data_IF_625431203415
#
_entry.id   IF_625431203415
#
_cell.length_a   1.000
_cell.length_b   1.000
_cell.length_c   1.000
_cell.angle_alpha   90.00
_cell.angle_beta   90.00
_cell.angle_gamma   90.00
#
_symmetry.space_group_name_H-M   'P 1'
#
loop_
_entity.id
_entity.type
_entity.pdbx_description
1 polymer ?
#
# COMPACT_ATOMS: atom_id res chain seq x y z
N UNK A 1 54.27 -7.83 -62.59
CA UNK A 1 54.11 -8.19 -64.65
C UNK A 1 53.43 -8.89 -64.75
N UNK A 2 52.30 -8.86 -65.38
CA UNK A 2 51.45 -10.02 -66.22
C UNK A 2 50.85 -10.76 -65.02
N UNK A 3 49.52 -11.01 -65.06
CA UNK A 3 48.70 -10.25 -66.25
C UNK A 3 47.51 -11.68 -66.31
N UNK A 4 46.24 -11.80 -66.16
CA UNK A 4 45.09 -12.65 -67.21
C UNK A 4 44.89 -14.15 -67.05
N UNK A 5 44.14 -14.84 -66.65
CA UNK A 5 42.81 -15.76 -66.97
C UNK A 5 42.23 -16.41 -66.26
N UNK A 6 40.47 -15.95 -65.77
CA UNK A 6 39.77 -15.78 -66.49
C UNK A 6 38.99 -17.21 -66.40
N UNK A 7 37.56 -17.43 -66.15
CA UNK A 7 36.33 -18.18 -66.26
C UNK A 7 36.20 -19.53 -65.10
N UNK A 8 35.29 -18.80 -64.08
CA UNK A 8 33.67 -19.59 -63.80
C UNK A 8 33.93 -21.24 -63.44
N UNK A 9 33.62 -20.55 -62.09
CA UNK A 9 32.05 -21.68 -61.59
C UNK A 9 30.89 -21.45 -60.88
N UNK A 10 29.70 -21.87 -61.31
CA UNK A 10 28.72 -21.25 -60.73
C UNK A 10 28.16 -22.07 -60.02
N UNK A 11 27.94 -22.16 -58.55
CA UNK A 11 27.51 -23.60 -57.74
C UNK A 11 26.99 -22.86 -56.55
N UNK A 12 25.49 -22.94 -56.18
CA UNK A 12 25.00 -22.94 -55.09
C UNK A 12 25.11 -21.93 -54.25
N UNK A 13 23.98 -21.00 -53.92
CA UNK A 13 24.06 -20.08 -52.67
C UNK A 13 23.23 -21.44 -51.74
N UNK A 14 24.08 -21.72 -50.61
CA UNK A 14 23.18 -22.25 -49.43
C UNK A 14 22.40 -21.20 -48.61
N UNK A 15 20.52 -21.86 -48.77
CA UNK A 15 19.40 -21.56 -48.16
C UNK A 15 19.90 -21.52 -46.67
N UNK A 16 19.81 -20.13 -46.26
CA UNK A 16 20.09 -20.05 -44.69
C UNK A 16 18.51 -20.55 -44.00
N UNK A 17 18.52 -21.59 -43.49
CA UNK A 17 17.51 -22.71 -42.76
C UNK A 17 16.89 -21.25 -41.74
N UNK A 18 16.05 -20.50 -41.44
CA UNK A 18 15.95 -19.82 -40.20
C UNK A 18 15.70 -21.06 -39.28
N UNK A 19 16.63 -20.33 -37.87
CA UNK A 19 16.74 -20.88 -36.85
C UNK A 19 15.06 -20.85 -35.96
N UNK A 20 14.43 -21.80 -36.13
CA UNK A 20 13.24 -21.40 -35.12
C UNK A 20 13.47 -21.13 -33.87
N UNK A 21 12.98 -20.25 -33.56
CA UNK A 21 12.78 -19.84 -31.92
C UNK A 21 12.37 -20.67 -31.35
N UNK A 22 13.07 -21.74 -30.36
CA UNK A 22 12.71 -22.69 -29.85
C UNK A 22 11.83 -21.66 -28.59
N UNK A 23 10.43 -22.32 -28.78
CA UNK A 23 9.52 -21.75 -27.53
C UNK A 23 9.89 -21.73 -26.03
N UNK A 24 10.53 -21.29 -25.59
CA UNK A 24 10.66 -21.01 -24.00
C UNK A 24 9.52 -21.89 -23.35
N UNK A 25 9.37 -22.48 -22.72
CA UNK A 25 8.05 -23.27 -22.69
C UNK A 25 7.41 -22.35 -21.83
N UNK A 26 6.32 -22.12 -22.08
CA UNK A 26 5.20 -20.17 -21.34
C UNK A 26 5.14 -21.12 -19.89
N UNK A 27 6.25 -20.30 -18.84
CA UNK A 27 5.97 -20.59 -17.61
C UNK A 27 4.40 -20.76 -17.49
N UNK A 28 4.05 -21.62 -16.72
CA UNK A 28 2.92 -22.61 -17.03
C UNK A 28 1.99 -21.43 -15.68
N UNK A 29 1.67 -20.47 -16.54
CA UNK A 29 0.59 -19.11 -15.72
C UNK A 29 -0.62 -19.60 -14.88
N UNK A 30 -0.39 -19.26 -13.95
CA UNK A 30 -0.98 -19.92 -12.50
C UNK A 30 -2.51 -19.84 -12.90
N UNK A 31 -3.29 -20.21 -13.27
CA UNK A 31 -4.44 -19.91 -14.46
C UNK A 31 -5.09 -19.49 -13.48
N UNK A 32 -5.76 -19.83 -12.30
CA UNK A 32 -6.36 -19.90 -10.67
C UNK A 32 -6.07 -17.96 -10.42
N UNK A 33 -4.46 -17.85 -10.61
CA UNK A 33 -4.59 -16.49 -10.46
C UNK A 33 -4.73 -15.16 -11.27
N UNK A 34 -4.40 -15.72 -12.62
CA UNK A 34 -4.93 -14.96 -14.23
C UNK A 34 -6.48 -14.96 -14.10
N UNK A 35 -7.44 -16.13 -13.92
CA UNK A 35 -8.73 -15.78 -13.93
C UNK A 35 -8.79 -15.14 -12.48
N UNK A 36 -8.51 -15.29 -11.17
CA UNK A 36 -9.16 -14.35 -10.24
C UNK A 36 -8.81 -12.60 -10.50
N UNK A 37 -7.35 -12.29 -11.23
CA UNK A 37 -7.36 -11.28 -11.62
C UNK A 37 -7.95 -10.60 -12.86
N UNK A 38 -8.49 -11.44 -13.52
CA UNK A 38 -9.26 -11.23 -14.45
C UNK A 38 -11.51 -10.50 -14.01
N UNK A 39 -11.73 -11.92 -13.31
CA UNK A 39 -13.03 -11.63 -12.33
C UNK A 39 -12.61 -10.44 -11.69
N UNK A 40 -11.51 -9.81 -11.33
CA UNK A 40 -11.73 -8.61 -10.05
C UNK A 40 -11.04 -7.71 -10.75
N UNK A 41 -10.76 -7.42 -12.55
CA UNK A 41 -11.30 -6.59 -13.70
C UNK A 41 -12.30 -5.85 -13.97
N UNK A 42 -13.35 -7.09 -14.16
CA UNK A 42 -14.62 -7.34 -14.73
C UNK A 42 -15.47 -6.71 -13.60
N UNK A 43 -15.17 -7.03 -12.52
CA UNK A 43 -16.20 -6.72 -11.48
C UNK A 43 -16.82 -7.24 -10.13
N UNK A 44 -16.47 -8.99 -10.56
CA UNK A 44 -17.34 -10.35 -10.41
C UNK A 44 -16.27 -10.27 -9.05
N UNK A 45 -16.82 -9.57 -8.15
CA UNK A 45 -16.40 -9.33 -6.47
C UNK A 45 -17.10 -10.45 -5.65
N UNK A 46 -18.16 -10.95 -5.97
CA UNK A 46 -18.54 -12.23 -5.52
C UNK A 46 -18.06 -13.75 -5.66
N UNK A 47 -17.88 -13.84 -6.94
CA UNK A 47 -16.62 -15.07 -7.54
C UNK A 47 -15.32 -15.02 -6.94
N UNK A 48 -14.60 -13.58 -7.26
CA UNK A 48 -13.43 -13.69 -6.59
C UNK A 48 -13.01 -13.42 -5.18
N UNK A 49 -14.14 -13.40 -4.96
CA UNK A 49 -14.05 -13.58 -3.06
C UNK A 49 -13.87 -15.46 -2.81
N UNK A 50 -14.93 -15.87 -3.46
CA UNK A 50 -14.49 -16.76 -3.22
C UNK A 50 -13.35 -17.83 -3.78
N UNK A 51 -12.56 -17.55 -4.64
CA UNK A 51 -11.39 -17.65 -5.19
C UNK A 51 -10.18 -17.10 -3.72
N UNK A 52 -9.98 -16.31 -3.78
CA UNK A 52 -9.15 -15.41 -2.52
C UNK A 52 -9.51 -16.51 -1.36
N UNK A 53 -10.33 -16.63 -0.83
CA UNK A 53 -11.07 -17.34 0.87
C UNK A 53 -10.57 -18.94 0.48
N UNK A 54 -10.39 -19.67 -0.75
CA UNK A 54 -9.51 -21.19 -1.18
C UNK A 54 -7.96 -20.71 -1.17
N UNK A 55 -7.84 -19.28 -1.59
CA UNK A 55 -6.28 -19.36 -1.53
C UNK A 55 -5.66 -18.04 -1.06
N UNK A 56 -5.31 -18.11 0.37
CA UNK A 56 -5.17 -16.87 0.45
C UNK A 56 -4.05 -16.26 0.23
N UNK A 57 -2.95 -17.27 0.05
CA UNK A 57 -1.90 -16.55 -0.61
C UNK A 57 -1.62 -15.59 -1.95
N UNK A 58 -2.65 -16.26 -2.34
CA UNK A 58 -2.98 -15.65 -3.79
C UNK A 58 -2.49 -14.28 -4.67
N UNK A 59 -3.22 -13.52 -3.32
CA UNK A 59 -2.99 -12.02 -3.42
C UNK A 59 -1.64 -11.69 -3.48
N UNK A 60 -1.23 -12.48 -2.63
CA UNK A 60 0.73 -12.01 -2.12
C UNK A 60 1.39 -12.36 -3.69
N UNK A 61 1.76 -13.31 -4.30
CA UNK A 61 2.17 -14.11 -4.89
C UNK A 61 1.76 -13.14 -6.77
N UNK A 62 0.50 -12.19 -6.52
CA UNK A 62 -0.01 -11.84 -7.56
C UNK A 62 -0.38 -10.80 -7.69
N UNK A 63 0.89 -9.62 -7.55
CA UNK A 63 0.52 -8.58 -7.50
C UNK A 63 -0.68 -7.64 -8.66
N UNK A 64 -1.02 -7.98 -9.47
CA UNK A 64 -2.19 -7.06 -9.92
C UNK A 64 -3.81 -7.10 -9.17
N UNK A 65 -3.99 -8.42 -8.33
CA UNK A 65 -4.98 -9.09 -7.72
C UNK A 65 -5.27 -7.56 -6.22
N UNK A 66 -3.96 -7.73 -5.42
CA UNK A 66 -4.10 -7.04 -4.75
C UNK A 66 -3.99 -5.54 -4.85
N UNK A 67 -3.77 -4.74 -6.49
CA UNK A 67 -4.13 -3.63 -6.79
C UNK A 67 -5.23 -3.12 -7.26
N UNK A 68 -6.22 -4.42 -7.80
CA UNK A 68 -7.70 -4.38 -8.04
C UNK A 68 -8.16 -4.25 -6.78
N UNK A 69 -8.12 -4.64 -5.72
CA UNK A 69 -8.47 -5.37 -4.20
C UNK A 69 -8.56 -3.62 -3.72
N UNK A 70 -7.31 -2.73 -3.67
CA UNK A 70 -7.32 -1.68 -3.37
C UNK A 70 -7.92 -0.77 -4.17
N UNK A 71 -8.07 -1.02 -5.43
CA UNK A 71 -8.98 -0.21 -6.03
C UNK A 71 -10.64 -0.20 -5.57
N UNK A 72 -10.84 -1.31 -5.94
CA UNK A 72 -12.25 -1.92 -4.77
C UNK A 72 -12.69 -1.27 -3.82
N UNK A 73 -11.56 -1.19 -2.78
CA UNK A 73 -11.79 -0.31 -1.64
C UNK A 73 -11.68 1.04 -1.74
N UNK A 74 -11.06 1.93 -2.48
CA UNK A 74 -11.36 2.91 -3.19
C UNK A 74 -12.47 3.63 -3.62
N UNK A 75 -13.11 3.02 -4.52
CA UNK A 75 -14.32 2.83 -4.93
C UNK A 75 -15.33 3.01 -3.55
N UNK A 76 -15.25 1.61 -3.24
CA UNK A 76 -16.34 1.21 -1.94
C UNK A 76 -16.50 2.61 -0.61
N UNK A 77 -15.44 3.27 -0.34
CA UNK A 77 -15.05 4.17 0.27
C UNK A 77 -15.34 5.80 -0.11
N UNK A 78 -15.46 5.69 -1.79
CA UNK A 78 -15.62 6.99 -2.22
C UNK A 78 -16.77 7.78 -1.60
N UNK A 79 -18.05 7.71 -2.18
CA UNK A 79 -19.08 8.02 -1.90
C UNK A 79 -19.40 8.35 -0.06
N UNK A 80 -19.03 7.54 0.54
CA UNK A 80 -18.89 7.60 2.56
C UNK A 80 -18.52 8.80 2.76
N UNK A 81 -17.60 9.07 1.98
CA UNK A 81 -16.05 9.59 2.26
C UNK A 81 -16.39 11.35 1.48
N UNK A 82 -17.43 11.42 0.76
CA UNK A 82 -17.98 12.73 -0.02
C UNK A 82 -18.88 12.80 1.26
N UNK A 83 -20.08 12.04 1.39
CA UNK A 83 -21.21 11.94 2.41
C UNK A 83 -20.78 12.10 3.60
N UNK A 84 -19.88 12.06 4.04
CA UNK A 84 -19.63 12.42 5.78
C UNK A 84 -18.25 13.28 5.86
N UNK A 85 -18.83 14.57 6.78
CA UNK A 85 -18.21 15.72 7.09
C UNK A 85 -17.00 15.19 7.77
N UNK A 86 -15.92 14.41 7.67
CA UNK A 86 -15.06 13.90 8.23
C UNK A 86 -13.98 14.71 8.15
N UNK A 87 -14.08 15.86 6.74
CA UNK A 87 -13.35 16.62 6.46
C UNK A 87 -13.96 18.09 6.49
N UNK A 88 -14.73 18.31 7.03
CA UNK A 88 -15.39 19.70 7.69
C UNK A 88 -14.60 20.42 8.76
N UNK A 89 -13.23 20.87 8.11
CA UNK A 89 -12.69 21.86 8.93
C UNK A 89 -13.71 23.21 7.18
N UNK A 90 -13.96 24.61 8.00
CA UNK A 90 -14.60 25.44 6.95
C UNK A 90 -13.94 25.21 5.99
N UNK A 91 -14.56 25.00 4.98
CA UNK A 91 -14.06 24.88 3.21
C UNK A 91 -14.38 26.55 2.89
N UNK A 92 -13.36 27.58 3.62
CA UNK A 92 -13.39 28.42 2.58
C UNK A 92 -12.94 28.05 1.22
N UNK A 93 -13.91 28.71 -0.02
CA UNK A 93 -13.45 27.51 -1.09
C UNK A 93 -12.09 28.26 -1.72
N UNK A 94 -10.92 27.92 -1.17
CA UNK A 94 -9.66 28.55 -2.13
C UNK A 94 -9.61 27.56 -3.23
N UNK A 95 -9.52 28.38 -4.40
CA UNK A 95 -9.80 28.19 -5.94
C UNK A 95 -8.68 27.53 -5.76
N UNK A 96 -9.31 26.31 -6.46
CA UNK A 96 -8.29 24.74 -7.02
C UNK A 96 -7.76 25.96 -8.05
N UNK A 97 -6.68 26.35 -8.43
CA UNK A 97 -5.88 26.86 -9.55
C UNK A 97 -5.16 25.71 -9.82
N UNK A 98 -6.05 24.81 -10.69
CA UNK A 98 -5.07 23.62 -11.84
C UNK A 98 -4.43 24.12 -12.52
N UNK A 99 -3.22 24.86 -12.02
CA UNK A 99 -2.18 25.07 -13.06
C UNK A 99 -1.83 23.80 -13.82
N UNK A 100 -2.28 23.63 -15.23
CA UNK A 100 -1.36 22.84 -15.68
C UNK A 100 -0.54 23.45 -16.23
N UNK A 101 0.25 23.73 -15.47
CA UNK A 101 1.64 24.05 -15.46
C UNK A 101 2.50 23.15 -16.06
N UNK A 102 2.18 22.08 -17.32
CA UNK A 102 3.53 21.33 -17.52
C UNK A 102 4.91 22.13 -17.18
N UNK A 103 5.78 21.74 -16.09
CA UNK A 103 7.19 21.80 -15.77
C UNK A 103 7.72 21.46 -17.20
N UNK A 104 7.39 22.17 -18.34
CA UNK A 104 8.58 21.65 -19.33
C UNK A 104 10.14 22.19 -18.68
N UNK A 105 11.02 21.04 -18.68
CA UNK A 105 12.74 21.55 -18.95
C UNK A 105 12.93 22.71 -19.03
N UNK A 106 12.73 23.48 -18.90
CA UNK A 106 13.23 25.24 -18.76
C UNK A 106 14.74 24.79 -19.12
N UNK A 107 15.23 24.80 -20.48
CA UNK A 107 16.22 25.13 -20.93
C UNK A 107 16.17 26.58 -20.84
N UNK A 108 17.35 27.19 -20.71
CA UNK A 108 17.84 28.39 -20.73
C UNK A 108 17.53 29.15 -21.81
N UNK A 109 16.30 29.65 -21.71
CA UNK A 109 15.99 30.67 -23.44
C UNK A 109 16.43 31.81 -23.60
N UNK A 110 16.60 31.73 -24.98
CA UNK A 110 17.58 33.08 -25.29
C UNK A 110 16.93 34.64 -25.14
N UNK A 111 17.47 35.35 -24.33
CA UNK A 111 17.01 36.53 -23.84
C UNK A 111 16.91 37.79 -24.78
N UNK A 112 15.83 38.58 -24.70
CA UNK A 112 15.91 39.62 -26.07
C UNK A 112 17.25 40.52 -25.40
N UNK A 113 17.05 41.28 -26.20
CA UNK A 113 18.77 42.43 -26.29
C UNK A 113 18.43 43.44 -25.17
N UNK A 114 17.36 43.27 -24.03
CA UNK A 114 16.60 43.77 -23.23
C UNK A 114 17.01 43.45 -21.86
N UNK A 115 17.28 41.70 -22.12
CA UNK A 115 17.34 41.12 -20.60
C UNK A 115 16.26 40.61 -20.08
N UNK A 116 14.91 40.52 -21.03
CA UNK A 116 13.42 40.47 -20.78
C UNK A 116 13.57 39.01 -21.24
N UNK A 117 12.68 37.88 -20.60
CA UNK A 117 12.23 36.34 -20.97
C UNK A 117 11.06 36.65 -21.90
N UNK A 118 11.68 36.54 -23.19
CA UNK A 118 10.56 36.09 -24.37
C UNK A 118 9.81 34.61 -23.54
N UNK A 119 8.46 35.31 -23.45
CA UNK A 119 7.52 34.08 -23.13
C UNK A 119 6.74 33.75 -24.89
N UNK A 120 7.07 32.31 -25.14
CA UNK A 120 6.65 32.17 -26.45
C UNK A 120 5.48 32.96 -26.75
N UNK A 121 5.14 33.50 -27.64
CA UNK A 121 3.76 34.15 -28.56
C UNK A 121 3.18 32.34 -28.44
N UNK A 122 1.91 33.03 -27.67
CA UNK A 122 1.28 31.72 -28.17
C UNK A 122 0.13 31.68 -29.46
N UNK A 123 0.94 31.11 -30.50
CA UNK A 123 0.19 30.31 -31.28
C UNK A 123 -1.27 29.73 -30.98
N UNK A 124 -1.90 30.56 -31.38
CA UNK A 124 -3.81 29.94 -31.23
C UNK A 124 -3.66 28.83 -31.54
N UNK A 125 -3.57 27.93 -30.37
CA UNK A 125 -3.63 26.22 -30.55
C UNK A 125 -5.41 26.27 -31.06
N UNK A 126 -5.36 25.38 -32.18
CA UNK A 126 -6.50 25.34 -32.90
C UNK A 126 -7.20 24.84 -31.63
N UNK A 127 -8.77 24.67 -31.09
CA UNK A 127 -9.95 23.56 -30.81
C UNK A 127 -9.92 22.49 -31.44
N UNK A 128 -8.83 21.95 -31.47
CA UNK A 128 -9.26 20.27 -31.57
C UNK A 128 -8.81 19.52 -30.15
N UNK A 129 -9.65 19.12 -29.91
CA UNK A 129 -10.15 17.87 -28.52
C UNK A 129 -8.43 16.53 -29.09
N UNK A 130 -7.76 16.78 -28.71
CA UNK A 130 -6.89 15.45 -28.85
C UNK A 130 -7.02 15.17 -27.47
N UNK A 131 -7.66 14.58 -26.89
CA UNK A 131 -7.92 13.56 -26.36
C UNK A 131 -6.92 11.97 -26.80
N UNK A 132 -5.28 12.52 -25.62
CA UNK A 132 -4.64 11.56 -26.03
C UNK A 132 -5.28 9.85 -26.57
N UNK A 133 -5.22 9.67 -27.72
CA UNK A 133 -5.42 8.07 -27.88
C UNK A 133 -5.56 6.88 -26.65
N UNK A 134 -6.44 6.81 -25.89
CA UNK A 134 -6.20 5.79 -25.01
C UNK A 134 -6.03 4.60 -25.19
N UNK A 135 -4.73 3.64 -25.52
CA UNK A 135 -4.68 2.38 -25.92
C UNK A 135 -5.39 2.22 -24.62
N UNK A 136 -6.39 0.85 -25.30
CA UNK A 136 -6.97 0.08 -24.30
C UNK A 136 -5.96 -1.41 -24.16
N UNK A 137 -6.28 -1.61 -22.83
CA UNK A 137 -5.44 -3.33 -22.57
C UNK A 137 -6.11 -3.69 -21.81
N UNK A 138 -6.37 -5.34 -22.04
CA UNK A 138 -7.29 -6.30 -21.91
C UNK A 138 -6.41 -6.40 -20.56
N UNK A 139 -5.31 -6.23 -19.58
CA UNK A 139 -4.98 -6.50 -18.40
C UNK A 139 -4.89 -5.35 -17.56
N UNK A 140 -5.46 -5.23 -16.62
CA UNK A 140 -4.94 -4.30 -15.13
C UNK A 140 -4.29 -3.43 -15.76
N UNK A 141 -3.94 -1.97 -15.32
CA UNK A 141 -2.89 -1.14 -15.84
C UNK A 141 -2.38 -0.75 -14.94
N UNK A 142 -1.44 -0.88 -14.76
CA UNK A 142 0.01 -0.51 -13.67
C UNK A 142 -0.72 1.31 -13.35
N UNK A 143 -0.49 1.43 -11.96
CA UNK A 143 -1.06 2.86 -11.97
C UNK A 143 -0.29 4.21 -12.44
N UNK A 144 0.89 3.93 -13.65
CA UNK A 144 1.35 5.05 -13.65
C UNK A 144 1.65 5.14 -15.53
N UNK A 145 0.97 4.07 -15.99
CA UNK A 145 0.83 3.56 -17.07
C UNK A 145 -0.33 4.30 -17.85
N UNK A 146 -0.26 5.23 -19.12
CA UNK A 146 -1.22 5.82 -19.63
C UNK A 146 -2.52 5.13 -20.79
N UNK A 147 -2.20 3.84 -20.55
CA UNK A 147 -3.14 2.42 -20.74
C UNK A 147 -4.40 2.94 -20.05
N UNK A 148 -5.67 2.84 -20.31
CA UNK A 148 -6.88 2.12 -20.44
C UNK A 148 -7.50 0.79 -20.20
N UNK A 149 -7.89 0.58 -19.18
CA UNK A 149 -8.23 -0.87 -18.95
C UNK A 149 -9.64 -0.81 -20.30
N UNK A 150 -9.45 -1.96 -20.70
CA UNK A 150 -10.58 -2.29 -21.89
C UNK A 150 -11.90 -2.19 -20.95
N UNK A 151 -12.34 -2.08 -19.93
CA UNK A 151 -13.20 -2.43 -19.20
C UNK A 151 -13.64 -1.49 -18.15
N UNK A 152 -12.72 -0.60 -18.04
CA UNK A 152 -12.53 0.90 -17.22
C UNK A 152 -13.88 1.41 -17.06
N UNK A 153 -14.35 1.52 -18.51
CA UNK A 153 -15.73 2.44 -18.50
C UNK A 153 -17.16 1.34 -18.17
N UNK A 154 -17.08 -0.26 -18.27
CA UNK A 154 -17.63 -1.15 -17.67
C UNK A 154 -17.35 -1.23 -16.20
N UNK A 155 -16.26 -1.14 -15.79
CA UNK A 155 -15.85 -0.93 -14.16
C UNK A 155 -16.81 0.19 -13.81
N UNK A 156 -16.54 1.56 -13.93
CA UNK A 156 -17.33 2.46 -13.88
C UNK A 156 -18.57 2.63 -13.87
N UNK A 157 -19.37 2.16 -14.77
CA UNK A 157 -20.73 2.56 -15.16
C UNK A 157 -21.62 1.53 -14.07
N UNK A 158 -20.98 -0.05 -14.46
CA UNK A 158 -22.01 -0.82 -14.15
C UNK A 158 -21.48 -1.91 -12.89
N UNK A 159 -20.52 -2.16 -12.90
CA UNK A 159 -19.48 -2.99 -11.59
C UNK A 159 -19.92 -2.02 -10.22
N UNK A 160 -19.75 -0.51 -10.80
CA UNK A 160 -19.98 0.55 -9.76
C UNK A 160 -21.13 -0.10 -8.56
N UNK A 161 -22.79 -0.67 -9.22
CA UNK A 161 -23.35 -0.58 -9.23
C UNK A 161 -23.72 -2.24 -7.77
N UNK A 162 -22.88 -2.91 -8.47
CA UNK A 162 -22.56 -4.61 -8.29
C UNK A 162 -21.73 -4.35 -6.55
N UNK A 163 -20.43 -3.42 -6.91
CA UNK A 163 -19.33 -3.32 -5.96
C UNK A 163 -20.09 -2.98 -4.42
N UNK A 164 -19.34 -4.07 -3.51
CA UNK A 164 -19.56 -3.65 -1.65
C UNK A 164 -19.39 -1.64 -1.64
N UNK A 165 -20.57 -1.36 -2.01
CA UNK A 165 -21.15 0.55 -1.06
C UNK A 165 -21.10 0.09 0.68
N UNK A 166 -20.38 0.53 1.03
CA UNK A 166 -20.29 1.22 2.44
C UNK A 166 -21.71 1.98 2.75
N UNK A 167 -22.98 1.99 2.91
CA UNK A 167 -24.12 2.57 3.10
C UNK A 167 -23.83 3.19 4.24
N UNK A 168 -23.39 2.48 5.33
CA UNK A 168 -23.55 2.97 6.85
C UNK A 168 -21.94 3.41 7.01
N UNK A 169 -21.37 4.07 8.18
CA UNK A 169 -20.66 4.40 8.64
C UNK A 169 -20.14 3.10 9.60
N UNK A 170 -21.12 2.37 10.76
CA UNK A 170 -21.08 1.35 10.88
C UNK A 170 -20.81 0.07 10.84
N UNK A 171 -21.29 -0.40 8.87
CA UNK A 171 -20.80 -1.49 7.89
C UNK A 171 -19.45 -1.54 7.97
N UNK A 172 -18.62 -0.29 7.38
CA UNK A 172 -17.40 -0.21 6.76
C UNK A 172 -17.02 -1.29 7.39
N UNK A 173 -16.25 -1.28 9.02
CA UNK A 173 -15.51 -1.96 8.92
C UNK A 173 -15.59 -3.61 8.85
N UNK A 174 -16.56 -4.09 8.70
CA UNK A 174 -17.13 -5.30 8.45
C UNK A 174 -17.15 -5.84 7.20
N UNK A 175 -17.51 -4.91 6.24
CA UNK A 175 -17.87 -4.79 4.86
C UNK A 175 -16.50 -4.38 4.17
N UNK A 176 -15.46 -3.91 4.34
CA UNK A 176 -14.43 -4.13 4.12
C UNK A 176 -13.68 -4.84 4.47
N UNK A 177 -13.28 -5.22 5.41
CA UNK A 177 -12.48 -6.59 6.08
C UNK A 177 -12.29 -8.04 5.12
N UNK A 178 -12.79 -8.16 4.64
CA UNK A 178 -12.32 -9.47 3.39
C UNK A 178 -11.58 -8.85 2.42
N UNK A 179 -11.75 -7.83 1.82
CA UNK A 179 -10.85 -6.75 0.79
C UNK A 179 -9.52 -6.25 1.28
N UNK A 180 -9.30 -5.86 2.35
CA UNK A 180 -8.33 -4.98 3.41
C UNK A 180 -7.52 -6.71 4.05
N UNK A 181 -8.05 -7.77 4.03
CA UNK A 181 -7.34 -9.00 4.30
C UNK A 181 -6.16 -9.37 2.73
N UNK A 182 -6.70 -9.32 2.13
CA UNK A 182 -6.49 -9.16 0.79
C UNK A 182 -5.76 -8.19 0.05
N UNK A 183 -5.98 -6.99 0.69
CA UNK A 183 -4.91 -5.40 0.01
C UNK A 183 -4.30 -4.97 1.20
N UNK A 184 -4.46 -5.08 2.23
CA UNK A 184 -3.39 -4.24 3.10
C UNK A 184 -1.95 -3.91 3.12
N UNK A 185 -1.31 -5.28 2.40
CA UNK A 185 0.44 -5.01 1.85
C UNK A 185 0.73 -4.17 0.97
N UNK A 186 -0.61 -3.40 -0.13
CA UNK A 186 -0.20 -2.80 -1.08
C UNK A 186 -1.20 -1.35 -0.65
N UNK A 187 -1.87 -1.16 0.40
CA UNK A 187 -2.53 -0.08 0.91
C UNK A 187 -1.62 1.15 0.80
N UNK A 188 -0.64 1.53 1.09
CA UNK A 188 0.21 1.91 1.21
C UNK A 188 0.51 2.85 0.22
N UNK A 189 0.31 1.96 -1.10
CA UNK A 189 1.08 2.64 -2.33
C UNK A 189 0.12 3.80 -2.54
N UNK A 190 -0.77 3.98 -2.03
CA UNK A 190 -1.92 5.35 -2.29
C UNK A 190 -2.34 5.77 -1.06
N UNK A 191 -1.45 6.96 -0.84
CA UNK A 191 -1.14 7.93 0.57
C UNK A 191 -2.74 8.32 0.75
N UNK A 192 -3.32 8.54 -0.54
CA UNK A 192 -4.32 9.56 -0.34
C UNK A 192 -5.70 8.52 0.42
N UNK A 193 -5.73 7.12 -0.13
CA UNK A 193 -6.70 6.04 0.23
C UNK A 193 -6.26 5.75 1.60
N UNK A 194 -5.01 5.47 1.95
CA UNK A 194 -4.97 5.53 3.46
C UNK A 194 -5.00 6.65 4.33
N UNK A 195 -4.99 7.79 3.98
CA UNK A 195 -5.23 8.85 4.74
C UNK A 195 -7.02 9.17 4.50
N UNK A 196 -7.97 9.00 3.62
CA UNK A 196 -9.16 8.31 3.68
C UNK A 196 -9.49 7.59 5.14
N UNK A 197 -9.18 6.20 4.58
CA UNK A 197 -9.82 5.35 5.99
C UNK A 197 -9.20 5.63 7.73
N UNK A 198 -8.06 6.62 7.52
CA UNK A 198 -7.55 7.26 8.69
C UNK A 198 -8.43 7.93 9.03
N UNK A 199 -9.07 8.98 8.49
CA UNK A 199 -10.25 10.04 8.11
C UNK A 199 -11.22 9.31 8.77
N UNK A 200 -11.83 8.68 8.13
CA UNK A 200 -13.35 7.75 8.28
C UNK A 200 -13.19 6.73 9.72
N UNK A 201 -12.08 6.00 10.02
CA UNK A 201 -11.94 5.63 11.68
C UNK A 201 -12.04 6.79 12.61
N UNK A 202 -11.32 7.64 12.39
CA UNK A 202 -11.56 9.04 13.43
C UNK A 202 -13.19 9.54 13.63
N UNK A 203 -13.65 9.34 12.41
CA UNK A 203 -14.83 9.66 12.22
C UNK A 203 -16.20 8.53 12.81
N UNK A 204 -15.90 7.48 12.76
CA UNK A 204 -16.35 6.26 13.18
C UNK A 204 -16.19 6.23 14.63
N UNK A 205 -14.91 6.20 14.86
CA UNK A 205 -14.73 6.23 17.25
C UNK A 205 -15.46 7.63 17.53
N UNK A 206 -15.78 8.59 16.75
CA UNK A 206 -16.36 9.68 17.17
C UNK A 206 -17.70 9.61 17.64
N UNK A 207 -18.19 8.96 16.29
CA UNK A 207 -20.16 8.83 16.43
C UNK A 207 -20.78 7.68 16.81
N UNK A 208 -19.65 6.30 17.14
CA UNK A 208 -20.59 5.42 17.58
C UNK A 208 -19.40 5.30 18.50
N UNK A 209 -19.52 5.92 19.84
CA UNK A 209 -18.65 5.13 21.24
C UNK A 209 -18.95 3.50 21.51
N UNK A 210 -20.16 2.77 20.99
CA UNK A 210 -20.95 1.93 21.56
C UNK A 210 -19.83 0.42 20.91
N UNK A 211 -19.44 0.38 19.66
CA UNK A 211 -18.48 -0.24 18.72
C UNK A 211 -17.34 0.24 18.75
N UNK A 212 -16.30 1.16 19.95
CA UNK A 212 -15.23 1.29 19.98
C UNK A 212 -14.31 0.26 19.63
N UNK A 213 -14.87 -0.65 19.80
CA UNK A 213 -13.57 -2.28 20.29
C UNK A 213 -13.26 -2.43 18.29
N UNK A 214 -14.79 -2.50 17.65
CA UNK A 214 -14.36 -2.47 16.20
C UNK A 214 -13.43 -1.60 15.47
N UNK A 215 -13.90 -0.52 15.54
CA UNK A 215 -13.07 0.26 15.32
C UNK A 215 -11.68 0.36 15.49
N UNK A 216 -10.97 -0.07 17.03
CA UNK A 216 -9.99 -0.34 17.27
C UNK A 216 -9.15 -1.52 16.93
N UNK A 217 -9.98 -2.44 16.94
CA UNK A 217 -9.94 -3.66 15.69
C UNK A 217 -8.96 -3.21 14.44
N UNK A 218 -9.64 -2.60 13.30
CA UNK A 218 -9.80 -1.82 12.41
C UNK A 218 -8.59 -1.30 12.16
N UNK A 219 -8.34 0.08 13.04
CA UNK A 219 -6.99 0.26 13.68
C UNK A 219 -5.75 -0.41 13.46
N UNK A 220 -6.02 -1.09 14.68
CA UNK A 220 -4.73 -2.55 14.79
C UNK A 220 -4.17 -3.44 13.79
N UNK A 221 -5.42 -3.90 13.10
CA UNK A 221 -5.44 -4.92 12.24
C UNK A 221 -4.79 -4.38 10.83
N UNK A 222 -5.41 -3.82 10.37
CA UNK A 222 -5.14 -2.94 8.99
C UNK A 222 -4.62 -2.21 8.50
N UNK A 223 -5.26 -0.85 9.21
CA UNK A 223 -4.56 0.60 8.95
C UNK A 223 -2.79 0.56 9.60
N UNK A 224 -2.66 0.14 11.23
CA UNK A 224 -1.22 0.61 11.88
C UNK A 224 -0.32 -0.83 10.77
N UNK A 225 -0.81 -1.51 10.68
CA UNK A 225 0.29 -2.80 9.67
C UNK A 225 0.44 -1.71 8.34
N UNK A 226 -0.48 -1.67 7.39
CA UNK A 226 -0.31 -0.98 6.34
C UNK A 226 0.41 0.70 6.31
N UNK A 227 0.03 1.44 7.54
CA UNK A 227 1.02 2.84 7.92
C UNK A 227 2.84 2.53 7.73
N UNK A 228 2.81 0.88 8.43
CA UNK A 228 4.03 0.84 8.66
C UNK A 228 4.82 1.12 7.18
N UNK A 229 4.15 0.01 6.54
CA UNK A 229 4.84 0.24 4.69
C UNK A 229 4.76 1.04 4.34
N UNK A 230 4.06 2.60 4.34
CA UNK A 230 3.64 3.56 3.79
C UNK A 230 5.51 4.56 4.08
N UNK A 231 4.77 5.24 2.69
CA UNK A 231 6.74 6.19 2.84
C UNK A 231 6.58 7.33 4.00
N UNK A 232 7.51 7.18 4.84
CA UNK A 232 7.60 8.48 5.77
C UNK A 232 6.79 10.11 5.40
N UNK A 233 6.25 10.40 6.17
CA UNK A 233 5.47 11.50 5.34
C UNK A 233 4.84 11.86 7.03
N UNK A 234 4.52 13.04 6.73
CA UNK A 234 4.42 14.02 8.28
C UNK A 234 2.86 13.90 8.11
N UNK A 235 2.11 14.16 6.96
CA UNK A 235 0.75 13.95 6.79
C UNK A 235 -0.25 12.95 7.32
N UNK A 236 0.02 11.82 7.07
CA UNK A 236 0.41 10.69 7.79
C UNK A 236 0.31 9.77 9.10
N UNK A 237 1.31 10.66 9.69
CA UNK A 237 1.67 10.73 10.89
C UNK A 237 0.82 11.35 12.03
N UNK A 238 0.55 12.84 11.71
CA UNK A 238 -0.34 13.81 11.76
C UNK A 238 -1.79 12.97 12.24
N UNK A 239 -2.60 12.56 10.74
CA UNK A 239 -3.78 11.93 10.74
C UNK A 239 -4.17 10.83 11.74
N UNK A 240 -2.83 10.04 11.93
CA UNK A 240 -2.47 9.19 13.19
C UNK A 240 -2.49 9.59 14.78
N UNK A 241 -1.70 10.19 14.83
CA UNK A 241 -2.13 11.19 16.26
C UNK A 241 -3.34 11.61 16.25
N UNK A 242 -4.20 12.33 15.23
CA UNK A 242 -5.05 13.28 15.43
C UNK A 242 -6.68 12.05 16.07
N UNK A 243 -5.99 10.10 16.00
CA UNK A 243 -6.87 9.83 15.99
C UNK A 243 -6.46 9.04 17.91
N UNK A 244 -5.09 8.91 17.66
CA UNK A 244 -4.42 8.33 19.02
C UNK A 244 -4.54 9.19 20.05
N UNK A 245 -4.45 10.35 19.85
CA UNK A 245 -4.70 11.71 21.07
C UNK A 245 -6.39 11.73 21.35
N UNK A 246 -7.19 11.09 20.98
CA UNK A 246 -8.91 11.00 21.42
C UNK A 246 -8.75 9.37 22.17
N UNK A 247 -7.99 8.95 22.12
CA UNK A 247 -7.79 7.66 23.55
C UNK A 247 -7.75 7.76 24.70
N UNK A 248 -7.95 6.70 25.67
CA UNK A 248 -7.47 7.29 26.97
C UNK A 248 -6.20 6.88 27.24
N UNK A 249 -4.93 7.07 28.36
CA UNK A 249 -4.11 6.58 27.98
C UNK A 249 -3.82 4.98 28.06
N UNK A 250 -4.62 4.33 28.84
CA UNK A 250 -4.36 2.88 28.75
C UNK A 250 -4.55 2.40 27.92
N UNK A 251 -5.46 2.58 26.63
CA UNK A 251 -5.70 1.88 25.38
C UNK A 251 -4.99 2.38 24.38
N UNK A 252 -4.00 3.41 24.28
CA UNK A 252 -2.91 3.79 23.62
C UNK A 252 -1.53 3.19 23.66
N UNK A 253 -0.87 2.58 25.33
CA UNK A 253 -0.79 1.87 25.88
C UNK A 253 -0.62 0.66 25.14
N UNK A 254 -1.61 0.07 24.96
CA UNK A 254 -2.27 -0.93 24.72
C UNK A 254 -1.80 -1.16 23.00
N UNK A 255 -2.42 -0.57 22.00
CA UNK A 255 -2.34 0.13 20.62
C UNK A 255 -0.28 -0.06 20.73
N UNK A 256 0.14 0.56 21.27
CA UNK A 256 1.42 0.60 21.08
C UNK A 256 2.24 -0.81 21.16
N UNK A 257 2.11 -1.56 22.08
CA UNK A 257 2.32 -3.01 22.59
C UNK A 257 1.72 -3.66 21.33
N UNK A 258 0.52 -4.02 21.25
CA UNK A 258 0.42 -4.14 20.06
C UNK A 258 0.63 -3.95 18.45
N UNK A 259 1.04 -2.67 18.18
CA UNK A 259 1.57 -2.19 16.97
C UNK A 259 3.19 -3.12 17.09
N UNK A 260 4.16 -2.44 18.11
CA UNK A 260 5.28 -3.09 18.50
C UNK A 260 5.29 -4.98 18.30
N UNK A 261 4.13 -5.65 18.93
CA UNK A 261 3.60 -6.80 18.57
C UNK A 261 4.07 -7.47 16.95
N UNK A 262 2.82 -6.77 16.63
CA UNK A 262 2.93 -7.05 14.94
C UNK A 262 4.05 -7.27 14.19
N UNK A 263 4.83 -5.65 14.23
CA UNK A 263 5.96 -5.49 13.76
C UNK A 263 7.27 -6.42 14.29
N UNK A 264 7.06 -6.86 15.44
CA UNK A 264 7.93 -8.16 16.05
C UNK A 264 8.18 -9.54 15.88
N UNK A 265 6.64 -9.91 15.26
CA UNK A 265 6.59 -10.81 15.24
C UNK A 265 6.37 -11.66 14.15
N UNK A 266 5.88 -10.36 13.00
CA UNK A 266 5.40 -10.74 12.11
C UNK A 266 3.78 -10.81 11.56
N UNK A 267 3.22 -11.44 12.62
CA UNK A 267 1.41 -11.33 13.02
C UNK A 267 1.46 -10.49 13.01
N UNK A 268 0.12 -9.88 11.82
CA UNK A 268 -0.90 -8.77 12.40
C UNK A 268 -1.96 -9.94 13.53
N UNK A 269 -1.79 -9.65 14.43
CA UNK A 269 -3.14 -10.03 15.49
C UNK A 269 -4.92 -9.23 14.50
N UNK A 270 -4.88 -9.88 13.68
CA UNK A 270 -6.43 -10.27 13.08
C UNK A 270 -7.26 -9.89 14.43
N UNK A 271 -8.45 -9.07 14.30
CA UNK A 271 -9.46 -8.72 15.27
C UNK A 271 -10.20 -10.51 14.94
N UNK A 272 -10.36 -11.35 16.28
CA UNK A 272 -11.38 -12.08 15.78
C UNK A 272 -12.76 -11.68 15.71
N UNK A 273 -12.99 -11.75 14.58
CA UNK A 273 -14.17 -11.27 14.16
C UNK A 273 -15.50 -11.95 14.80
N UNK A 274 -15.98 -10.98 15.94
CA UNK A 274 -16.44 -12.08 17.04
C UNK A 274 -17.93 -12.17 16.22
N UNK A 275 -17.46 -13.64 15.54
CA UNK A 275 -18.31 -14.91 16.15
C UNK A 275 -18.85 -15.46 17.18
N UNK A 276 -19.42 -14.41 17.65
CA UNK A 276 -20.52 -15.31 19.03
C UNK A 276 -19.07 -16.09 20.27
N UNK A 277 -19.17 -15.22 21.70
CA UNK A 277 -18.55 -15.21 22.50
C UNK A 277 -18.35 -14.67 23.07
N UNK A 278 -19.02 -14.08 24.00
CA UNK A 278 -19.21 -13.16 25.24
C UNK A 278 -17.85 -13.71 26.53
N UNK A 279 -16.48 -13.38 26.05
CA UNK A 279 -15.72 -13.48 26.63
C UNK A 279 -15.42 -12.40 27.73
N UNK A 280 -15.41 -11.51 28.63
CA UNK A 280 -14.94 -10.78 29.48
C UNK A 280 -13.86 -10.85 30.09
N UNK A 281 -12.47 -10.23 29.92
CA UNK A 281 -11.32 -10.49 30.70
C UNK A 281 -11.61 -10.46 32.25
N UNK A 282 -12.13 -12.10 32.57
CA UNK A 282 -12.28 -11.62 34.19
C UNK A 282 -10.68 -12.03 34.81
N UNK A 283 -10.22 -11.27 35.78
CA UNK A 283 -9.02 -10.85 36.55
C UNK A 283 -8.60 -12.21 37.50
N UNK A 284 -7.74 -13.00 37.54
CA UNK A 284 -7.38 -13.87 38.78
C UNK A 284 -8.15 -15.23 38.20
N UNK A 285 -6.98 -16.12 37.36
CA UNK A 285 -7.00 -17.56 37.80
C UNK A 285 -5.65 -18.11 37.80
N UNK A 286 -4.80 -17.91 39.14
CA UNK A 286 -3.60 -18.55 38.73
C UNK A 286 -4.31 -20.65 39.19
N UNK A 287 -3.59 -20.74 38.31
CA UNK A 287 -3.86 -22.69 38.73
C UNK A 287 -3.28 -23.25 37.44
N UNK A 288 -2.01 -24.12 37.34
CA UNK A 288 -1.41 -24.56 36.47
C UNK A 288 -2.23 -25.81 36.73
N UNK A 289 -2.69 -26.68 35.92
CA UNK A 289 -3.24 -28.03 35.78
C UNK A 289 -2.68 -28.80 34.89
N UNK A 290 -1.93 -29.70 35.70
CA UNK A 290 -0.78 -30.43 34.88
C UNK A 290 -1.55 -31.98 33.84
N UNK A 291 -2.67 -31.66 33.58
CA UNK A 291 -3.52 -33.07 32.99
C UNK A 291 -4.06 -32.18 31.41
N UNK A 292 -3.44 -31.41 31.15
CA UNK A 292 -4.47 -30.92 29.37
C UNK A 292 -2.96 -31.36 28.46
N UNK A 293 -1.99 -32.65 28.84
CA UNK A 293 -1.41 -32.96 27.74
C UNK A 293 -1.77 -34.05 26.74
N UNK A 294 -2.98 -34.10 26.72
CA UNK A 294 -2.72 -35.53 25.79
C UNK A 294 -4.38 -34.66 25.18
N UNK A 295 -4.32 -33.69 24.19
CA UNK A 295 -4.99 -34.20 22.74
C UNK A 295 -4.45 -33.39 21.62
N UNK A 296 -3.99 -34.28 21.10
CA UNK A 296 -3.46 -34.03 19.96
C UNK A 296 -4.88 -33.34 18.49
N UNK A 297 -4.65 -32.41 18.69
CA UNK A 297 -5.79 -31.83 17.82
C UNK A 297 -4.52 -31.07 16.59
N UNK A 298 -4.37 -32.17 15.61
CA UNK A 298 -3.94 -31.05 14.20
C UNK A 298 -4.79 -30.26 13.58
N UNK A 299 -4.86 -28.90 14.10
CA UNK A 299 -5.72 -28.47 13.23
C UNK A 299 -5.55 -26.49 14.21
N UNK A 300 -4.49 -26.38 14.12
CA UNK A 300 -4.24 -25.11 14.38
C UNK A 300 -4.11 -24.34 12.85
N UNK A 301 -5.11 -23.03 12.61
CA UNK A 301 -5.13 -22.69 11.62
C UNK A 301 -3.67 -22.04 10.96
N UNK A 302 -3.08 -22.57 10.34
CA UNK A 302 -1.97 -21.63 9.77
C UNK A 302 -2.31 -19.97 9.60
N UNK A 303 -1.72 -20.06 10.64
CA UNK A 303 -1.26 -18.29 10.81
C UNK A 303 -0.60 -17.36 10.10
N UNK A 304 -1.50 -16.98 8.81
CA UNK A 304 -0.14 -16.87 7.54
C UNK A 304 0.18 -15.75 8.31
N UNK A 305 1.76 -15.87 8.61
CA UNK A 305 2.99 -14.93 9.19
C UNK A 305 2.88 -14.15 7.87
N UNK A 306 2.95 -12.91 7.90
CA UNK A 306 3.52 -11.97 6.93
C UNK A 306 4.63 -11.73 6.89
N UNK A 307 4.94 -12.51 5.58
CA UNK A 307 6.76 -12.41 5.30
C UNK A 307 6.92 -11.10 5.02
N UNK A 308 6.04 -10.23 4.40
CA UNK A 308 6.18 -8.52 4.02
C UNK A 308 6.68 -7.81 5.63
N UNK A 309 5.35 -8.10 6.66
CA UNK A 309 6.06 -7.33 8.29
C UNK A 309 6.80 -8.18 8.59
N UNK A 310 7.24 -8.92 8.63
CA UNK A 310 8.95 -9.65 8.61
C UNK A 310 9.69 -9.02 8.14
N UNK A 311 10.10 -9.14 6.72
CA UNK A 311 11.04 -8.28 5.85
C UNK A 311 11.23 -6.79 5.80
N UNK A 312 9.61 -5.91 6.36
CA UNK A 312 10.15 -4.41 6.77
C UNK A 312 10.71 -4.81 8.38
N UNK A 313 10.50 -5.55 8.88
CA UNK A 313 11.30 -5.37 10.30
C UNK A 313 12.62 -5.47 10.51
N UNK A 314 12.96 -6.51 9.40
CA UNK A 314 14.45 -6.65 9.65
C UNK A 314 14.80 -5.91 8.71
N UNK A 315 14.23 -5.01 7.98
CA UNK A 315 15.23 -3.90 7.26
C UNK A 315 15.38 -2.64 7.95
N UNK A 316 14.14 -2.49 8.54
CA UNK A 316 14.46 -1.25 9.65
C UNK A 316 15.04 -1.43 10.70
N UNK A 317 15.48 -2.70 10.96
CA UNK A 317 16.24 -2.88 11.85
C UNK A 317 17.71 -3.12 11.63
N UNK A 318 18.17 -3.20 10.32
CA UNK A 318 19.57 -3.81 9.66
C UNK A 318 19.41 -2.03 9.45
N UNK A 319 18.69 -1.10 8.99
CA UNK A 319 19.25 0.71 9.11
C UNK A 319 19.29 1.13 9.59
N UNK A 320 18.24 0.57 10.76
CA UNK A 320 18.85 1.79 12.53
C UNK A 320 19.90 1.29 12.83
N UNK A 321 19.80 0.39 13.54
CA UNK A 321 21.27 -0.13 13.51
C UNK A 321 22.81 0.21 12.71
N UNK A 322 22.73 0.38 11.88
CA UNK A 322 23.66 0.74 11.24
C UNK A 322 23.66 2.22 11.29
N UNK A 323 22.95 2.82 10.95
CA UNK A 323 22.60 4.34 11.43
C UNK A 323 23.31 4.90 12.24
N UNK A 324 22.35 4.13 13.71
CA UNK A 324 23.25 4.75 15.33
C UNK A 324 24.76 3.76 15.20
N UNK A 325 25.46 3.32 14.55
CA UNK A 325 26.95 3.16 14.43
C UNK A 325 27.55 4.02 13.91
N UNK A 326 26.96 5.10 12.95
CA UNK A 326 27.35 5.94 12.49
C UNK A 326 27.37 7.23 13.19
N UNK A 327 26.66 7.49 14.20
CA UNK A 327 26.33 8.86 14.97
C UNK A 327 27.23 8.98 15.92
N UNK A 328 27.90 10.05 15.19
CA UNK A 328 28.65 11.27 15.88
C UNK A 328 28.54 12.45 15.99
N UNK A 329 29.44 12.99 16.60
CA UNK A 329 29.00 14.56 17.12
C UNK A 329 28.51 15.58 15.67
N UNK A 330 29.32 15.14 14.38
CA UNK A 330 29.56 15.55 13.50
C UNK A 330 28.44 15.34 12.34
N UNK A 331 28.30 14.15 12.81
CA UNK A 331 27.35 13.38 11.45
C UNK A 331 25.58 13.43 12.29
N UNK A 332 25.64 14.36 13.72
CA UNK A 332 23.86 14.07 14.02
C UNK A 332 22.80 14.49 13.22
N UNK A 333 23.09 15.91 12.45
CA UNK A 333 21.87 16.05 11.84
C UNK A 333 21.64 15.85 10.90
N UNK A 334 22.97 15.09 10.20
CA UNK A 334 22.14 14.07 8.56
C UNK A 334 21.32 12.87 9.33
N UNK A 335 21.88 11.78 10.53
CA UNK A 335 21.70 10.96 10.43
C UNK A 335 20.01 10.97 11.38
N UNK A 336 20.09 11.89 12.17
CA UNK A 336 19.42 12.07 13.18
C UNK A 336 17.70 12.49 11.78
N UNK A 337 18.13 13.27 11.40
CA UNK A 337 16.73 13.11 10.34
C UNK A 337 16.57 11.83 9.49
N UNK A 338 17.04 10.87 9.11
CA UNK A 338 16.87 9.86 8.72
C UNK A 338 16.90 9.00 9.68
N UNK A 339 16.80 8.89 10.95
CA UNK A 339 16.24 8.07 11.81
C UNK A 339 14.60 8.82 12.08
N UNK A 340 14.42 10.07 11.73
CA UNK A 340 13.51 10.64 12.25
C UNK A 340 12.25 10.00 11.30
N UNK A 341 12.57 10.08 9.77
CA UNK A 341 12.16 10.06 9.04
C UNK A 341 12.03 8.18 9.11
N UNK A 342 12.28 7.25 9.68
CA UNK A 342 12.58 6.13 10.02
C UNK A 342 11.16 5.82 10.80
N UNK A 343 11.43 6.65 11.90
CA UNK A 343 10.24 6.92 13.10
C UNK A 343 9.16 7.46 12.95
N UNK A 344 8.83 8.13 12.00
CA UNK A 344 7.52 8.47 11.24
C UNK A 344 6.39 7.63 10.84
N UNK A 345 7.15 6.06 10.19
CA UNK A 345 6.87 5.21 9.50
C UNK A 345 6.70 4.40 11.09
N UNK A 346 7.91 3.80 11.32
CA UNK A 346 7.76 2.62 12.54
C UNK A 346 8.49 2.86 13.87
N UNK A 347 8.10 3.82 14.61
CA UNK A 347 8.32 4.45 15.73
C UNK A 347 8.64 3.58 16.74
N UNK A 348 7.56 2.68 17.52
CA UNK A 348 7.63 1.72 17.97
C UNK A 348 9.23 0.43 18.21
N UNK A 349 9.28 0.45 16.79
CA UNK A 349 10.70 -0.10 16.46
C UNK A 349 12.13 0.40 16.40
N UNK A 350 12.09 1.86 15.66
CA UNK A 350 13.24 2.27 15.08
C UNK A 350 13.53 2.62 16.68
N UNK A 351 12.48 3.43 18.24
CA UNK A 351 12.69 4.01 19.21
C UNK A 351 13.36 2.87 19.80
N UNK A 352 12.57 1.90 20.08
CA UNK A 352 13.27 0.56 20.83
C UNK A 352 15.18 0.22 20.63
N UNK A 353 15.03 0.70 19.51
CA UNK A 353 16.71 0.20 18.87
C UNK A 353 17.44 1.11 19.49
N UNK A 354 17.18 2.29 19.34
CA UNK A 354 17.62 3.37 20.25
C UNK A 354 18.03 3.63 21.09
N UNK A 355 16.79 3.55 22.05
CA UNK A 355 17.12 3.18 23.54
C UNK A 355 17.76 2.18 23.90
N UNK A 356 17.60 0.85 23.23
CA UNK A 356 18.97 -0.39 23.99
C UNK A 356 20.01 0.16 23.62
N UNK A 357 20.28 1.33 22.16
CA UNK A 357 21.47 1.45 21.92
C UNK A 357 22.05 2.45 22.81
N UNK A 358 21.28 3.62 23.59
CA UNK A 358 21.65 4.67 24.55
C UNK A 358 21.55 3.79 25.81
N UNK A 359 21.20 2.59 26.39
CA UNK A 359 21.25 2.14 27.45
C UNK A 359 22.22 1.41 27.89
N UNK A 360 23.04 0.80 26.25
CA UNK A 360 24.05 0.07 26.01
C UNK A 360 25.49 0.84 25.74
N UNK A 361 25.68 2.27 25.73
CA UNK A 361 26.65 3.45 25.42
C UNK A 361 26.27 4.51 25.58
N UNK A 362 27.48 4.86 27.06
CA UNK A 362 26.98 6.15 27.98
C UNK A 362 27.19 7.50 26.72
N UNK A 363 27.93 7.51 25.83
CA UNK A 363 28.55 8.23 24.84
C UNK A 363 27.98 9.01 24.15
N UNK A 364 26.47 7.96 23.59
CA UNK A 364 25.47 8.81 22.53
C UNK A 364 24.43 9.47 23.04
N UNK A 365 24.14 9.37 24.60
CA UNK A 365 23.19 10.39 25.31
C UNK A 365 23.05 11.70 24.87
N UNK A 366 24.64 12.32 24.63
CA UNK A 366 24.45 13.96 23.95
C UNK A 366 24.12 13.60 22.33
N UNK A 367 24.24 13.26 21.97
CA UNK A 367 24.21 12.78 20.44
C UNK A 367 22.90 12.03 19.93
N UNK A 368 22.01 11.91 20.47
CA UNK A 368 20.26 10.98 20.40
C UNK A 368 19.69 12.30 20.77
#
# INVERSE_FOLDING_TARGET
MGGLEDMGDSGMLSEATPMATADIPGEQANQHALLCAKLLSIGDTANALVYLTRFPNLARVHQPIADMAVRIVDVATAELYQNTDCVRAPVKPYLRLTSNLAVADIEPTAMDMWGIPRLPLQSQCATENHAARKSYVLSPPDRDSSEAFFYEDFWLLEAAEKLPKARSIASLPRELAPWLNVAFTRLHQSPALLMRLMRLCRYGLRQQPDEEHVWLGFLRSWLLPAYSFAVPSAGLSNELWLIISTLPLAKRYGLYRDWHGVLSSGCPVLPRTATGGTEEPNSLDVAMSLDDVLEDVDSAPAQSAYVEVEALSLEVRRQVRSMMRRLSGDTVKLVGRQICALCHATPTLALKIVLDQVCSYDNLIDSV
#
